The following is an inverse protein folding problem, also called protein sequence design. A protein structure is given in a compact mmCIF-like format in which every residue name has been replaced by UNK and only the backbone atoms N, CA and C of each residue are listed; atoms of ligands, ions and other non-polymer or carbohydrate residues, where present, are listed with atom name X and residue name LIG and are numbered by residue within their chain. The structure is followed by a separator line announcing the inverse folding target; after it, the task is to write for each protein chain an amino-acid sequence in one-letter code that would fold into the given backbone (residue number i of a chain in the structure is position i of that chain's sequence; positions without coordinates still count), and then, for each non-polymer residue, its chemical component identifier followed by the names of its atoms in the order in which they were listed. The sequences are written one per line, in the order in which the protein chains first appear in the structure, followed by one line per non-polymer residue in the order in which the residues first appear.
data_IF_504763208829
#
_entry.id   IF_504763208829
#
_cell.length_a   1.000
_cell.length_b   1.000
_cell.length_c   1.000
_cell.angle_alpha   90.00
_cell.angle_beta   90.00
_cell.angle_gamma   90.00
#
_symmetry.space_group_name_H-M   'P 1'
#
loop_
_entity.id
_entity.type
_entity.pdbx_description
1 polymer ?
#
# COMPACT_ATOMS: atom_id res chain seq x y z
N UNK A 1 -22.37 -9.18 -13.50
CA UNK A 1 -21.01 -8.98 -14.40
C UNK A 1 -20.75 -7.85 -14.66
N UNK A 2 -20.18 -7.05 -13.65
CA UNK A 2 -20.11 -5.26 -14.08
C UNK A 2 -18.66 -5.40 -14.20
N UNK A 3 -18.38 -5.29 -15.53
CA UNK A 3 -16.56 -5.00 -15.48
C UNK A 3 -16.63 -3.46 -14.32
N UNK A 4 -15.47 -3.79 -13.58
CA UNK A 4 -15.00 -2.18 -12.77
C UNK A 4 -14.00 -2.11 -13.80
N UNK A 5 -14.69 -0.87 -14.39
CA UNK A 5 -13.79 0.42 -14.97
C UNK A 5 -12.42 0.70 -14.37
N UNK A 6 -11.42 -0.24 -15.11
CA UNK A 6 -9.72 0.25 -14.45
C UNK A 6 -9.81 1.46 -15.60
N UNK A 7 -9.56 2.82 -15.04
CA UNK A 7 -9.27 3.71 -15.43
C UNK A 7 -7.61 3.75 -15.54
N UNK A 8 -7.26 3.11 -16.14
CA UNK A 8 -5.65 3.29 -17.14
C UNK A 8 -5.68 4.56 -17.17
N UNK A 9 -4.95 5.78 -16.37
CA UNK A 9 -4.54 6.83 -16.72
C UNK A 9 -3.43 6.38 -18.02
N UNK A 10 -2.87 6.78 -19.23
CA UNK A 10 -1.85 5.96 -20.25
C UNK A 10 -0.90 6.91 -19.41
N UNK A 11 0.20 6.53 -19.30
CA UNK A 11 1.55 6.58 -19.27
C UNK A 11 1.95 7.50 -20.18
N UNK A 12 2.60 8.66 -19.83
CA UNK A 12 3.09 9.66 -21.01
C UNK A 12 3.97 9.20 -21.55
N UNK A 13 3.51 8.59 -22.95
CA UNK A 13 4.95 8.67 -23.97
C UNK A 13 5.49 9.65 -24.07
N UNK A 14 6.36 10.07 -23.39
CA UNK A 14 7.42 11.33 -23.77
C UNK A 14 8.47 10.78 -23.62
N UNK A 15 9.02 10.13 -24.13
CA UNK A 15 10.86 9.53 -24.76
C UNK A 15 11.61 10.47 -24.77
N UNK A 16 11.75 11.44 -23.73
CA UNK A 16 12.69 12.37 -23.87
C UNK A 16 13.13 13.27 -21.84
N UNK A 17 12.41 12.96 -21.44
CA UNK A 17 12.96 13.21 -20.12
C UNK A 17 14.07 12.14 -19.13
N UNK A 18 15.06 12.53 -18.96
CA UNK A 18 15.96 12.29 -17.83
C UNK A 18 15.06 11.24 -17.20
N UNK A 19 14.62 9.65 -16.88
CA UNK A 19 14.27 8.97 -16.47
C UNK A 19 14.92 8.72 -15.16
N UNK A 20 15.00 9.51 -13.92
CA UNK A 20 14.95 8.89 -12.44
C UNK A 20 13.70 8.09 -12.16
N UNK A 21 13.91 6.80 -12.51
CA UNK A 21 13.04 6.01 -12.20
C UNK A 21 13.08 5.60 -10.49
N UNK A 22 12.67 6.71 -10.20
CA UNK A 22 12.66 6.74 -8.59
C UNK A 22 11.29 6.80 -8.14
N UNK A 23 10.56 5.67 -7.46
CA UNK A 23 9.40 5.17 -7.15
C UNK A 23 9.06 5.46 -5.39
N UNK A 24 7.84 5.83 -5.42
CA UNK A 24 7.58 5.74 -3.72
C UNK A 24 5.80 5.35 -3.59
N UNK A 25 6.81 4.21 -2.41
CA UNK A 25 5.10 3.45 -2.29
C UNK A 25 4.61 3.90 -1.02
N UNK A 26 3.45 4.58 -0.73
CA UNK A 26 2.82 4.68 0.62
C UNK A 26 1.84 3.64 0.77
N UNK A 27 1.95 3.12 1.66
CA UNK A 27 0.54 2.42 1.49
C UNK A 27 0.29 1.96 2.96
N UNK A 28 -0.93 1.25 3.58
CA UNK A 28 -1.90 1.01 4.43
C UNK A 28 -2.31 -0.98 4.33
N UNK A 29 -3.03 -1.22 5.40
CA UNK A 29 -3.82 -2.73 4.85
C UNK A 29 -5.06 -2.65 3.83
N UNK A 30 -5.35 -1.61 3.41
CA UNK A 30 -6.51 -0.98 2.76
C UNK A 30 -5.96 -0.27 1.29
N UNK A 31 -5.27 0.33 1.19
CA UNK A 31 -4.72 0.80 -0.09
C UNK A 31 -2.84 0.88 0.21
N UNK A 32 -2.58 0.83 -1.25
CA UNK A 32 -0.90 0.88 -1.35
C UNK A 32 -1.04 2.30 -2.73
N UNK A 33 -0.46 3.47 -2.59
CA UNK A 33 -0.27 4.77 -3.51
C UNK A 33 0.93 4.70 -4.07
N UNK A 34 1.46 4.43 -5.17
CA UNK A 34 2.63 4.74 -6.09
C UNK A 34 2.85 6.02 -6.55
N UNK A 35 4.00 6.55 -6.36
CA UNK A 35 4.23 7.83 -6.76
C UNK A 35 5.48 7.96 -7.28
N UNK A 36 6.11 8.44 -8.49
CA UNK A 36 7.01 9.00 -8.76
C UNK A 36 7.74 10.15 -9.00
N UNK A 37 8.88 10.58 -9.22
CA UNK A 37 9.48 11.99 -9.16
C UNK A 37 10.43 11.89 -10.76
N UNK A 38 10.25 13.36 -11.37
CA UNK A 38 10.56 12.55 -12.52
C UNK A 38 12.51 13.49 -12.24
N UNK A 39 12.24 14.36 -11.49
CA UNK A 39 13.59 14.82 -11.02
C UNK A 39 14.30 14.47 -9.22
N UNK A 40 15.17 14.20 -8.67
CA UNK A 40 15.29 13.88 -7.67
C UNK A 40 15.24 14.89 -6.52
N UNK A 41 15.05 16.01 -6.57
CA UNK A 41 14.34 16.63 -5.88
C UNK A 41 13.14 17.75 -6.45
N UNK A 42 12.45 17.06 -6.96
CA UNK A 42 11.03 17.23 -7.52
C UNK A 42 9.75 17.07 -6.92
N UNK A 43 8.95 17.14 -6.68
CA UNK A 43 7.19 17.28 -6.67
C UNK A 43 7.20 15.76 -7.08
N UNK A 44 6.51 14.40 -6.13
CA UNK A 44 6.04 13.79 -6.18
C UNK A 44 4.42 13.92 -6.90
N UNK A 45 4.83 12.69 -8.45
CA UNK A 45 3.36 12.55 -8.77
C UNK A 45 2.81 11.43 -8.34
N UNK A 46 1.66 10.75 -8.31
CA UNK A 46 0.64 9.62 -8.28
C UNK A 46 0.58 9.79 -9.43
N UNK A 47 0.89 7.63 -9.78
CA UNK A 47 0.88 6.97 -10.81
C UNK A 47 -0.29 6.16 -10.82
N UNK A 48 -0.29 5.53 -10.05
CA UNK A 48 -1.04 4.12 -9.73
C UNK A 48 -1.50 4.29 -8.00
N UNK A 49 -2.49 3.55 -8.23
CA UNK A 49 -3.36 3.32 -6.53
C UNK A 49 -4.24 1.91 -6.56
N UNK A 50 -3.27 1.14 -5.48
CA UNK A 50 -3.77 -0.08 -5.59
C UNK A 50 -5.02 -0.41 -3.93
N UNK A 51 -6.11 -0.93 -4.06
CA UNK A 51 -6.96 -0.95 -3.31
C UNK A 51 -7.02 -2.30 -2.71
N UNK A 52 -7.40 -2.66 -1.39
CA UNK A 52 -8.00 -3.79 -0.91
C UNK A 52 -9.35 -3.87 -0.81
N UNK A 53 -10.00 -4.49 -1.13
CA UNK A 53 -11.39 -4.41 -1.00
C UNK A 53 -12.37 -4.65 -0.12
N UNK A 54 -11.37 -5.51 0.63
CA UNK A 54 -11.52 -6.98 1.43
C UNK A 54 -11.57 -6.21 2.97
N UNK A 55 -10.53 -5.17 2.56
CA UNK A 55 -10.27 -4.41 3.83
C UNK A 55 -11.36 -3.42 4.54
N UNK A 56 -12.28 -2.55 3.24
CA UNK A 56 -13.14 -1.91 3.66
C UNK A 56 -14.46 -2.87 4.36
N UNK A 57 -14.77 -3.85 3.62
CA UNK A 57 -15.79 -4.23 3.88
C UNK A 57 -15.55 -4.45 5.67
N UNK A 58 -14.48 -5.54 6.25
CA UNK A 58 -14.36 -5.47 7.62
C UNK A 58 -14.41 -4.08 9.08
N UNK A 59 -14.23 -2.82 7.96
CA UNK A 59 -13.83 -1.23 8.73
C UNK A 59 -15.65 -1.77 8.83
N UNK A 60 -16.74 -1.31 7.36
CA UNK A 60 -18.21 -1.66 7.98
C UNK A 60 -19.06 -2.56 8.91
N UNK A 61 -18.34 -3.66 8.91
CA UNK A 61 -18.98 -4.48 10.06
C UNK A 61 -18.65 -4.33 11.59
N UNK A 62 -17.32 -3.28 11.91
CA UNK A 62 -17.09 -2.74 13.29
C UNK A 62 -17.99 -1.52 13.50
N UNK A 63 -18.69 -0.97 11.96
CA UNK A 63 -19.69 -0.10 12.50
C UNK A 63 -20.99 -0.52 12.64
N UNK A 64 -21.19 -1.66 12.40
CA UNK A 64 -22.67 -2.27 12.35
C UNK A 64 -22.96 -3.15 14.06
N UNK A 65 -22.10 -3.36 14.52
CA UNK A 65 -21.85 -3.65 15.80
C UNK A 65 -22.10 -2.99 16.92
N UNK A 66 -22.23 -1.78 16.77
CA UNK A 66 -22.58 -1.00 17.92
C UNK A 66 -24.00 -0.38 18.25
N UNK A 67 -24.90 -1.69 17.77
CA UNK A 67 -25.89 -0.89 18.07
C UNK A 67 -26.92 -2.48 18.51
N UNK A 68 -26.26 -2.58 20.11
CA UNK A 68 -27.51 -3.96 20.34
C UNK A 68 -27.08 -4.15 22.03
N UNK A 69 -27.08 -3.46 22.99
CA UNK A 69 -26.85 -3.53 24.49
C UNK A 69 -28.50 -4.60 24.59
N UNK A 70 -27.87 -5.86 24.74
CA UNK A 70 -29.15 -6.88 25.19
C UNK A 70 -28.28 -7.77 26.19
N UNK A 71 -28.01 -7.86 27.91
CA UNK A 71 -28.00 -8.53 28.70
C UNK A 71 -28.76 -9.52 28.76
N UNK A 72 -28.40 -10.66 28.48
CA UNK A 72 -29.11 -12.08 29.41
C UNK A 72 -28.33 -13.05 29.03
N UNK A 73 -27.99 -13.40 30.26
CA UNK A 73 -27.46 -14.90 30.80
C UNK A 73 -26.68 -15.99 30.05
N UNK A 74 -25.40 -16.01 30.64
CA UNK A 74 -24.72 -17.49 31.12
C UNK A 74 -24.98 -18.56 29.86
N UNK A 75 -23.48 -18.44 29.29
CA UNK A 75 -23.03 -19.56 28.73
C UNK A 75 -21.41 -19.34 27.95
N UNK A 76 -20.88 -20.22 28.48
CA UNK A 76 -19.54 -20.30 28.20
C UNK A 76 -19.30 -21.04 26.58
N UNK A 77 -19.13 -19.69 25.97
CA UNK A 77 -18.75 -19.50 24.90
C UNK A 77 -17.15 -19.43 24.08
N UNK A 78 -16.86 -20.62 23.93
CA UNK A 78 -15.21 -20.59 23.17
C UNK A 78 -15.69 -19.34 21.97
N UNK A 79 -15.05 -18.10 21.94
CA UNK A 79 -14.90 -17.60 21.19
C UNK A 79 -13.75 -17.69 20.10
N UNK A 80 -14.25 -17.88 19.07
CA UNK A 80 -13.94 -18.35 17.79
C UNK A 80 -13.30 -16.81 17.45
N UNK A 81 -12.19 -16.46 18.16
CA UNK A 81 -11.41 -14.66 17.60
C UNK A 81 -11.27 -14.78 15.65
N UNK A 82 -12.34 -15.03 15.33
CA UNK A 82 -12.41 -15.45 13.87
C UNK A 82 -12.03 -14.19 12.89
N UNK A 83 -12.41 -12.64 13.90
CA UNK A 83 -12.17 -11.20 13.18
C UNK A 83 -10.80 -10.85 12.84
N UNK A 84 -9.78 -11.43 14.00
CA UNK A 84 -8.31 -10.81 13.78
C UNK A 84 -7.57 -11.85 12.81
N UNK A 85 -7.78 -12.81 13.09
CA UNK A 85 -6.84 -14.12 11.75
C UNK A 85 -7.08 -13.71 10.55
N UNK A 86 -8.63 -13.00 9.89
CA UNK A 86 -9.35 -13.07 9.50
C UNK A 86 -9.13 -11.51 8.36
N UNK A 87 -8.33 -10.41 9.00
CA UNK A 87 -7.65 -9.09 8.86
C UNK A 87 -6.06 -9.14 8.91
N UNK A 88 -5.95 -9.91 9.27
CA UNK A 88 -4.10 -10.28 9.21
C UNK A 88 -4.02 -11.07 8.11
N UNK A 89 -5.08 -11.89 7.69
CA UNK A 89 -4.81 -12.82 6.42
C UNK A 89 -5.38 -12.42 5.15
N UNK A 90 -5.86 -11.05 5.16
CA UNK A 90 -6.54 -10.13 4.20
C UNK A 90 -5.27 -9.26 3.94
N UNK A 91 -4.49 -8.23 5.14
CA UNK A 91 -3.54 -7.76 4.99
C UNK A 91 -2.54 -8.64 4.06
N UNK A 92 -2.46 -9.36 4.63
CA UNK A 92 -1.02 -10.31 4.28
C UNK A 92 -0.92 -10.30 2.31
N UNK A 93 -1.97 -11.14 2.17
CA UNK A 93 -2.16 -11.15 0.46
C UNK A 93 -2.27 -10.18 -0.01
N UNK A 94 -2.60 -8.63 0.31
CA UNK A 94 -2.24 -7.21 -0.28
C UNK A 94 -1.14 -6.73 -0.18
N UNK A 95 -0.34 -7.34 0.68
CA UNK A 95 1.20 -7.18 0.93
C UNK A 95 1.60 -7.82 0.06
N UNK A 96 1.40 -8.84 -0.40
CA UNK A 96 2.18 -10.24 -1.43
C UNK A 96 1.97 -9.52 -3.11
N UNK A 97 0.02 -9.04 -2.61
CA UNK A 97 0.07 -8.29 -4.64
C UNK A 97 0.58 -7.39 -4.55
N UNK A 98 0.96 -6.15 -3.21
CA UNK A 98 1.72 -4.95 -3.48
C UNK A 98 3.33 -5.21 -4.12
N UNK A 99 4.01 -5.96 -3.10
CA UNK A 99 5.08 -6.21 -3.95
C UNK A 99 4.87 -7.28 -5.11
N UNK A 100 4.02 -8.00 -5.53
CA UNK A 100 3.90 -8.54 -6.69
C UNK A 100 4.02 -7.55 -8.18
N UNK A 101 2.86 -6.06 -7.80
CA UNK A 101 3.37 -5.43 -8.39
C UNK A 101 4.03 -4.62 -8.87
N UNK A 102 5.22 -4.10 -7.33
CA UNK A 102 6.14 -3.69 -7.28
C UNK A 102 7.57 -4.53 -8.83
N UNK A 103 7.28 -6.02 -8.28
CA UNK A 103 8.56 -6.58 -9.06
C UNK A 103 8.06 -6.47 -10.34
N UNK A 104 6.83 -6.41 -10.90
CA UNK A 104 6.73 -6.04 -12.35
C UNK A 104 7.22 -4.54 -12.62
N UNK A 105 7.06 -3.98 -11.94
CA UNK A 105 7.89 -2.37 -12.16
C UNK A 105 9.04 -2.74 -12.64
N UNK A 106 10.19 -3.44 -11.51
CA UNK A 106 11.48 -3.62 -11.55
C UNK A 106 11.76 -4.35 -13.02
N UNK A 107 11.11 -5.71 -12.79
CA UNK A 107 11.48 -6.86 -14.37
C UNK A 107 11.44 -5.95 -15.93
N UNK A 108 10.42 -4.61 -15.61
CA UNK A 108 10.12 -3.86 -16.75
C UNK A 108 11.35 -2.79 -16.80
N UNK A 109 12.24 -2.88 -16.25
CA UNK A 109 13.36 -1.63 -15.70
C UNK A 109 12.63 0.24 -15.50
N UNK A 110 11.21 -0.26 -14.90
CA UNK A 110 10.68 1.24 -14.53
C UNK A 110 11.60 1.58 -13.20
N UNK A 111 11.65 0.82 -12.50
CA UNK A 111 12.29 1.27 -11.24
C UNK A 111 13.47 0.65 -10.64
N UNK A 112 14.66 2.06 -10.78
CA UNK A 112 15.93 2.36 -10.47
C UNK A 112 15.94 2.18 -9.08
N UNK A 113 15.35 3.04 -8.34
CA UNK A 113 15.28 3.36 -7.19
C UNK A 113 13.74 3.40 -6.19
N UNK A 114 13.64 2.86 -5.04
CA UNK A 114 12.27 2.60 -4.53
C UNK A 114 12.17 3.37 -2.79
N UNK A 115 11.62 4.01 -2.33
CA UNK A 115 11.34 3.98 -1.27
C UNK A 115 9.82 3.40 -0.95
N UNK A 116 10.08 3.33 0.12
CA UNK A 116 8.40 2.24 1.20
C UNK A 116 8.20 3.40 2.38
N UNK A 117 7.12 3.43 2.04
CA UNK A 117 6.46 4.13 3.56
C UNK A 117 5.19 3.32 3.66
N UNK A 118 4.91 2.66 5.17
CA UNK A 118 3.95 1.85 5.49
C UNK A 118 3.75 2.15 6.86
N UNK A 119 2.63 1.81 7.53
CA UNK A 119 2.15 1.69 9.04
C UNK A 119 3.08 0.52 9.06
N UNK A 120 3.72 0.17 10.62
CA UNK A 120 4.84 -0.05 11.39
C UNK A 120 4.25 -2.04 11.32
N UNK A 121 3.01 -2.66 11.44
CA UNK A 121 2.19 -3.30 10.78
C UNK A 121 2.22 -4.27 9.74
N UNK A 122 1.85 -3.17 8.59
CA UNK A 122 2.30 -3.80 7.07
C UNK A 122 3.29 -3.69 6.87
N UNK A 123 4.33 -2.61 7.12
CA UNK A 123 5.71 -2.93 6.55
C UNK A 123 6.49 -4.27 7.17
N UNK A 124 5.94 -4.61 8.07
CA UNK A 124 6.27 -5.94 8.30
C UNK A 124 5.68 -7.15 7.24
N UNK A 125 4.73 -7.14 6.85
CA UNK A 125 3.72 -7.93 6.47
C UNK A 125 4.75 -7.35 4.43
N UNK A 126 4.90 -6.43 3.80
CA UNK A 126 5.86 -6.04 2.88
C UNK A 126 6.90 -6.83 3.12
N UNK A 127 7.67 -6.83 3.69
CA UNK A 127 9.03 -7.44 4.18
C UNK A 127 9.37 -8.78 4.04
N UNK A 128 8.23 -9.15 4.49
CA UNK A 128 7.88 -10.76 4.55
C UNK A 128 8.04 -11.19 2.82
N UNK A 129 7.12 -10.32 1.59
CA UNK A 129 6.84 -10.40 0.39
C UNK A 129 8.15 -10.21 -0.59
N UNK A 130 8.98 -9.18 -0.03
CA UNK A 130 10.27 -8.90 -0.77
C UNK A 130 10.66 -9.64 -1.51
N UNK A 131 10.93 -9.60 -2.44
CA UNK A 131 12.24 -10.47 -3.11
C UNK A 131 14.11 -9.90 -2.88
N UNK A 132 14.79 -10.36 -3.18
CA UNK A 132 15.95 -9.97 -2.89
C UNK A 132 16.27 -9.05 -3.75
N UNK A 133 16.18 -8.92 -4.97
CA UNK A 133 16.52 -8.21 -5.94
C UNK A 133 15.69 -6.90 -5.64
N UNK A 134 14.32 -6.57 -5.41
CA UNK A 134 13.68 -6.07 -4.70
C UNK A 134 13.57 -5.10 -3.46
N UNK A 135 14.39 -5.45 -2.41
CA UNK A 135 14.99 -5.18 -1.66
C UNK A 135 16.01 -4.47 -1.43
N UNK A 136 17.27 -5.08 -2.57
CA UNK A 136 18.44 -4.23 -3.47
C UNK A 136 17.99 -2.75 -4.10
N UNK A 137 16.77 -2.44 -4.46
CA UNK A 137 16.32 -1.14 -5.02
C UNK A 137 15.80 -0.20 -3.65
N UNK A 138 15.18 -0.70 -2.62
CA UNK A 138 15.07 0.00 -1.52
C UNK A 138 16.20 0.80 -0.88
N UNK A 139 15.81 2.05 -1.19
CA UNK A 139 16.92 3.17 -0.54
C UNK A 139 16.75 3.37 0.87
N UNK A 140 15.04 3.11 1.10
CA UNK A 140 14.91 3.27 2.78
C UNK A 140 13.62 3.05 3.01
N UNK A 141 13.51 2.47 4.58
CA UNK A 141 12.02 2.07 4.63
C UNK A 141 11.55 3.57 5.94
N UNK A 142 10.42 3.81 5.34
CA UNK A 142 9.54 4.82 6.63
C UNK A 142 8.50 4.44 7.52
N UNK A 143 8.62 4.10 8.64
CA UNK A 143 7.68 3.28 9.70
C UNK A 143 6.79 4.14 9.58
N UNK A 144 5.68 5.14 8.57
CA UNK A 144 4.87 5.70 8.99
C UNK A 144 3.70 5.69 8.44
N UNK A 145 2.16 5.93 8.56
CA UNK A 145 0.64 5.61 8.33
C UNK A 145 0.92 7.35 7.28
N UNK A 146 1.22 7.22 6.07
CA UNK A 146 0.76 8.65 5.08
C UNK A 146 -0.07 8.08 4.18
N UNK A 147 -0.80 7.16 4.04
CA UNK A 147 -1.48 6.26 2.93
C UNK A 147 -2.75 7.28 2.65
N UNK A 148 -3.00 8.54 3.50
CA UNK A 148 -4.02 9.40 3.27
C UNK A 148 -3.56 10.98 3.26
N UNK A 149 -2.37 10.83 3.30
CA UNK A 149 -1.56 12.04 2.81
C UNK A 149 -1.41 12.62 2.02
N UNK A 150 -1.43 14.17 1.71
CA UNK A 150 -1.01 14.60 0.21
C UNK A 150 0.28 14.36 0.04
N UNK A 151 0.56 14.25 -1.57
CA UNK A 151 1.90 14.17 -1.93
C UNK A 151 3.36 15.13 -1.27
N UNK A 152 2.70 16.12 -1.17
CA UNK A 152 3.88 17.40 -0.28
C UNK A 152 4.27 16.90 0.85
N UNK A 153 2.89 16.45 1.57
CA UNK A 153 3.32 15.85 3.10
C UNK A 153 4.27 14.81 2.70
N UNK A 154 4.15 13.93 1.84
CA UNK A 154 4.91 12.34 1.47
C UNK A 154 6.29 12.99 1.27
N UNK A 155 6.69 13.86 0.50
CA UNK A 155 7.18 14.50 -0.43
C UNK A 155 8.70 14.89 1.08
N UNK A 156 7.51 15.80 1.98
CA UNK A 156 8.63 15.99 3.00
C UNK A 156 9.28 14.92 4.09
N UNK A 157 8.64 13.57 4.04
CA UNK A 157 9.26 13.07 5.04
C UNK A 157 10.58 12.04 4.28
N UNK A 158 10.48 12.60 3.05
CA UNK A 158 11.97 11.90 2.17
C UNK A 158 12.95 12.89 1.99
N UNK A 159 14.49 11.93 1.89
CA UNK A 159 15.26 12.89 1.44
C UNK A 159 14.88 14.23 0.63
N UNK A 160 15.82 15.35 0.70
CA UNK A 160 15.98 16.41 -0.23
C UNK A 160 15.84 15.54 -1.65
N UNK A 161 17.24 15.30 -1.59
CA UNK A 161 17.26 14.15 -2.98
C UNK A 161 17.23 13.22 -3.07
N UNK A 162 16.24 12.48 -3.37
CA UNK A 162 16.13 11.00 -3.87
C UNK A 162 16.89 10.33 -4.58
#
# INVERSE_FOLDING_TARGET
WRLMSFVRQPYPENKEASMSNIFVVVADASRARVFTADKPAGPLCEIETLSNPEARLHEGDLVSDRGGRDSHGGGASHGYSTGKGTKNETANRFAAEVCRHLEKGRTGNNIAKLYVMAAPSFLGLLRKHQSEALRGLISDEISKDLSREAPDRIRAQLPEYL
#
